data_IF_873034412577
#
_entry.id   IF_873034412577
#
_cell.length_a   1.000
_cell.length_b   1.000
_cell.length_c   1.000
_cell.angle_alpha   90.00
_cell.angle_beta   90.00
_cell.angle_gamma   90.00
#
_symmetry.space_group_name_H-M   'P 1'
#
loop_
_entity.id
_entity.type
_entity.pdbx_description
1 polymer ?
#
# COMPACT_ATOMS: atom_id res chain seq x y z
N UNK A 1 -2.64 -12.82 125.33
CA UNK A 1 -1.78 -12.65 124.48
C UNK A 1 -3.16 -12.25 124.07
N UNK A 2 -2.57 -10.93 123.19
CA UNK A 2 -3.68 -9.87 122.34
C UNK A 2 -3.65 -10.42 121.56
N UNK A 3 -4.95 -10.57 120.94
CA UNK A 3 -6.24 -11.27 120.02
C UNK A 3 -5.51 -10.02 118.54
N UNK A 4 -5.29 -11.21 117.82
CA UNK A 4 -5.68 -10.43 116.27
C UNK A 4 -6.79 -11.00 114.94
N UNK A 5 -6.47 -10.27 114.18
CA UNK A 5 -7.00 -10.20 113.19
C UNK A 5 -6.79 -11.59 112.55
N UNK A 6 -7.02 -12.06 111.65
CA UNK A 6 -6.59 -13.12 110.74
C UNK A 6 -5.50 -12.92 109.27
N UNK A 7 -5.84 -11.86 108.90
CA UNK A 7 -5.20 -11.67 106.94
C UNK A 7 -4.40 -10.48 107.46
N UNK A 8 -4.65 -9.64 108.23
CA UNK A 8 -4.02 -8.25 108.35
C UNK A 8 -3.51 -8.60 109.76
N UNK A 9 -3.54 -9.64 110.67
CA UNK A 9 -2.81 -9.40 111.77
C UNK A 9 -2.44 -8.35 112.86
N UNK A 10 -4.23 -7.33 112.89
CA UNK A 10 -4.39 -6.49 113.71
C UNK A 10 -5.06 -6.83 114.86
N UNK A 11 -4.04 -5.93 115.68
CA UNK A 11 -4.48 -6.38 117.62
C UNK A 11 -5.65 -5.40 117.65
N UNK A 12 -6.17 -6.69 118.37
CA UNK A 12 -7.69 -6.06 118.89
C UNK A 12 -7.32 -5.51 120.52
N UNK A 13 -8.33 -4.82 120.72
CA UNK A 13 -7.95 -4.68 122.36
C UNK A 13 -9.13 -5.36 122.72
N UNK A 14 -8.73 -5.81 124.22
CA UNK A 14 -9.47 -6.60 125.02
C UNK A 14 -9.35 -5.74 126.57
N UNK A 15 -10.79 -5.46 126.72
CA UNK A 15 -12.13 -4.64 127.67
C UNK A 15 -11.17 -5.03 128.65
N UNK A 16 -10.99 -6.34 129.40
CA UNK A 16 -10.73 -6.66 130.62
C UNK A 16 -9.07 -6.83 130.94
N UNK A 17 -7.69 -6.27 129.92
CA UNK A 17 -6.65 -5.84 130.08
C UNK A 17 -6.33 -4.58 129.78
N UNK A 18 -7.15 -3.40 128.92
CA UNK A 18 -6.59 -2.78 128.53
C UNK A 18 -6.93 -1.64 129.11
N UNK A 19 -8.10 -1.62 129.56
CA UNK A 19 -8.63 -0.57 130.40
C UNK A 19 -10.34 0.08 130.31
N UNK A 20 -10.91 0.33 131.19
CA UNK A 20 -12.08 0.59 131.15
C UNK A 20 -12.77 1.54 130.34
N UNK A 21 -12.36 1.99 129.05
CA UNK A 21 -12.65 2.77 128.09
C UNK A 21 -13.96 3.48 128.08
N UNK A 22 -14.75 4.73 127.93
CA UNK A 22 -15.76 5.30 127.42
C UNK A 22 -16.91 4.76 126.61
N UNK A 23 -16.16 4.44 125.49
CA UNK A 23 -16.54 4.17 123.88
C UNK A 23 -16.61 2.12 124.27
N UNK A 24 -17.52 2.28 123.35
CA UNK A 24 -17.52 0.71 122.76
C UNK A 24 -16.64 0.31 121.75
N UNK A 25 -15.70 -0.03 122.37
CA UNK A 25 -14.38 -0.67 121.85
C UNK A 25 -14.51 -1.56 120.59
N UNK A 26 -15.13 -2.44 121.16
CA UNK A 26 -15.43 -3.74 120.39
C UNK A 26 -16.62 -3.37 118.95
N UNK A 27 -17.77 -2.46 119.11
CA UNK A 27 -18.51 -1.98 117.98
C UNK A 27 -17.65 -0.75 117.36
N UNK A 28 -16.86 -0.26 117.68
CA UNK A 28 -16.13 1.25 117.30
C UNK A 28 -14.97 0.60 116.50
N UNK A 29 -13.79 -0.01 117.00
CA UNK A 29 -12.84 -0.77 116.27
C UNK A 29 -12.70 -2.20 116.06
N UNK A 30 -13.30 -2.76 116.73
CA UNK A 30 -12.38 -4.26 117.07
C UNK A 30 -13.94 -4.99 115.48
N UNK A 31 -15.12 -5.02 115.51
CA UNK A 31 -15.93 -4.83 114.64
C UNK A 31 -15.47 -4.47 112.92
N UNK A 32 -15.14 -3.28 112.99
CA UNK A 32 -14.74 -2.30 111.82
C UNK A 32 -13.25 -2.90 111.12
N UNK A 33 -12.40 -3.57 112.27
CA UNK A 33 -11.17 -4.41 111.81
C UNK A 33 -11.55 -5.39 111.43
N UNK A 34 -12.37 -6.39 111.92
CA UNK A 34 -13.20 -7.65 111.43
C UNK A 34 -13.35 -7.56 110.26
N UNK A 35 -14.26 -6.50 110.27
CA UNK A 35 -14.93 -6.18 108.81
C UNK A 35 -13.89 -6.14 107.54
N UNK A 36 -12.61 -4.94 108.15
CA UNK A 36 -11.52 -4.73 106.80
C UNK A 36 -10.69 -6.11 106.40
N UNK A 37 -10.21 -6.39 107.87
CA UNK A 37 -10.09 -7.70 107.65
C UNK A 37 -10.57 -8.95 107.03
N UNK A 38 -11.45 -9.17 106.94
CA UNK A 38 -12.30 -9.99 105.80
C UNK A 38 -12.45 -9.67 104.59
N UNK A 39 -12.70 -8.21 104.51
CA UNK A 39 -12.96 -8.12 103.04
C UNK A 39 -11.39 -7.61 102.33
N UNK A 40 -10.25 -7.48 103.20
CA UNK A 40 -8.77 -7.32 102.71
C UNK A 40 -8.04 -9.03 102.32
N UNK A 41 -8.85 -10.09 103.10
CA UNK A 41 -8.82 -11.15 102.99
C UNK A 41 -9.33 -11.61 101.74
N UNK A 42 -10.69 -11.75 101.48
CA UNK A 42 -11.44 -11.44 100.15
C UNK A 42 -10.60 -11.07 99.23
N UNK A 43 -10.30 -9.96 98.86
CA UNK A 43 -9.49 -8.99 98.15
C UNK A 43 -7.72 -9.84 97.54
N UNK A 44 -7.64 -10.22 98.78
CA UNK A 44 -6.38 -11.08 98.63
C UNK A 44 -6.12 -12.28 98.10
N UNK A 45 -7.53 -13.26 98.55
CA UNK A 45 -7.54 -14.47 97.78
C UNK A 45 -8.38 -14.01 96.08
N UNK A 46 -9.21 -12.96 95.77
CA UNK A 46 -9.56 -12.38 94.42
C UNK A 46 -8.09 -12.31 93.35
N UNK A 47 -7.25 -11.80 94.18
CA UNK A 47 -6.08 -11.22 93.41
C UNK A 47 -5.11 -12.14 92.73
N UNK A 48 -4.82 -13.07 94.06
CA UNK A 48 -3.87 -14.41 93.96
C UNK A 48 -4.34 -15.59 92.86
N UNK A 49 -5.54 -15.36 92.90
CA UNK A 49 -6.33 -15.94 91.62
C UNK A 49 -6.44 -14.83 90.04
N UNK A 50 -5.89 -13.77 90.30
CA UNK A 50 -5.33 -13.37 88.97
C UNK A 50 -4.15 -13.45 88.05
N UNK A 51 -3.65 -14.56 88.07
CA UNK A 51 -2.52 -15.08 87.51
C UNK A 51 -3.07 -15.37 86.07
N UNK A 52 -3.74 -14.64 84.94
CA UNK A 52 -4.01 -14.74 83.46
C UNK A 52 -2.71 -15.08 83.26
N UNK A 53 -2.43 -16.81 83.07
CA UNK A 53 -1.65 -17.43 82.49
C UNK A 53 -2.48 -17.65 80.53
N UNK A 54 -2.20 -16.43 79.87
CA UNK A 54 -2.59 -16.37 78.50
C UNK A 54 -1.66 -17.52 77.65
N UNK A 55 -2.49 -18.77 76.73
CA UNK A 55 -1.67 -19.21 76.19
C UNK A 55 -1.44 -18.87 74.66
N UNK A 56 -0.14 -19.50 74.05
CA UNK A 56 -0.32 -18.68 72.72
C UNK A 56 -1.23 -19.68 71.99
N UNK A 57 -1.97 -19.12 70.60
CA UNK A 57 -2.95 -19.29 69.77
C UNK A 57 -2.73 -20.39 69.40
N UNK A 58 -3.94 -21.15 68.81
CA UNK A 58 -3.75 -22.35 67.80
C UNK A 58 -4.50 -22.58 66.98
N UNK A 59 -4.59 -22.99 66.08
CA UNK A 59 -6.09 -23.33 65.23
C UNK A 59 -7.24 -23.94 65.78
N UNK A 60 -7.13 -24.07 67.51
CA UNK A 60 -7.98 -24.88 68.40
C UNK A 60 -8.62 -24.16 69.57
N UNK A 61 -7.36 -22.89 70.09
CA UNK A 61 -7.38 -22.37 71.41
C UNK A 61 -7.09 -20.78 71.24
N UNK A 62 -7.46 -20.09 71.59
CA UNK A 62 -7.47 -18.53 71.22
C UNK A 62 -6.37 -18.46 72.61
N UNK A 63 -5.56 -17.35 72.26
CA UNK A 63 -4.52 -16.75 72.68
C UNK A 63 -3.55 -15.74 71.66
N UNK A 64 -2.24 -15.36 72.44
CA UNK A 64 -1.53 -14.30 72.16
C UNK A 64 -0.34 -14.70 70.66
N UNK A 65 -0.22 -14.50 69.63
CA UNK A 65 0.43 -14.48 68.82
C UNK A 65 1.41 -12.90 68.26
N UNK A 66 2.52 -13.68 67.88
CA UNK A 66 3.56 -12.63 67.19
C UNK A 66 3.25 -12.48 66.61
N UNK A 67 3.20 -10.54 66.04
CA UNK A 67 3.28 -10.08 64.48
C UNK A 67 4.27 -10.46 63.40
N UNK A 68 4.25 -10.63 62.13
CA UNK A 68 5.42 -10.91 60.80
C UNK A 68 5.12 -9.77 60.29
N UNK A 69 6.07 -9.33 59.27
CA UNK A 69 6.20 -8.49 58.05
C UNK A 69 6.74 -8.72 57.05
N UNK A 70 6.93 -10.85 56.64
CA UNK A 70 7.79 -11.28 56.19
C UNK A 70 7.10 -11.66 54.87
N UNK A 71 7.10 -11.58 53.82
CA UNK A 71 6.05 -12.25 52.49
C UNK A 71 6.34 -13.73 52.26
N UNK A 72 6.87 -14.84 52.49
CA UNK A 72 8.04 -15.81 52.50
C UNK A 72 7.40 -16.59 53.94
N UNK A 73 7.15 -16.35 54.69
CA UNK A 73 7.28 -17.13 55.95
C UNK A 73 6.39 -18.33 55.98
N UNK A 74 6.87 -19.41 56.45
CA UNK A 74 6.08 -20.66 56.61
C UNK A 74 5.68 -20.89 58.07
N UNK A 75 5.88 -20.06 58.55
CA UNK A 75 6.09 -19.96 60.06
C UNK A 75 4.05 -19.64 60.61
N UNK A 76 3.75 -20.81 61.19
CA UNK A 76 2.35 -21.13 61.84
C UNK A 76 1.93 -20.11 62.96
N UNK A 77 2.94 -20.00 63.88
CA UNK A 77 2.88 -19.32 65.04
C UNK A 77 2.78 -17.70 65.12
N UNK A 78 2.47 -17.09 64.33
CA UNK A 78 2.81 -15.95 63.56
C UNK A 78 1.39 -15.31 62.94
N UNK A 79 1.06 -14.08 63.00
CA UNK A 79 0.15 -13.43 62.11
C UNK A 79 0.98 -12.23 61.75
N UNK A 80 0.34 -12.45 60.23
CA UNK A 80 0.42 -11.56 59.30
C UNK A 80 0.27 -9.73 59.43
N UNK A 81 1.14 -9.17 59.49
CA UNK A 81 0.77 -7.77 58.92
C UNK A 81 0.13 -6.89 57.48
N UNK A 82 -1.15 -5.59 58.09
CA UNK A 82 -1.24 -5.57 56.83
C UNK A 82 -0.06 -4.91 55.81
N UNK A 83 1.22 -4.71 55.99
CA UNK A 83 2.50 -4.42 55.45
C UNK A 83 3.07 -5.65 54.72
N UNK A 84 3.05 -6.77 54.96
CA UNK A 84 3.24 -8.01 54.33
C UNK A 84 2.05 -7.77 53.32
N UNK A 85 0.71 -8.44 53.64
CA UNK A 85 -0.35 -8.33 52.76
C UNK A 85 0.00 -7.46 51.72
N UNK A 86 0.06 -6.43 51.40
CA UNK A 86 0.30 -5.33 50.78
C UNK A 86 1.36 -5.26 49.94
N UNK A 87 2.89 -5.74 50.47
CA UNK A 87 4.07 -6.10 49.90
C UNK A 87 3.91 -7.23 48.93
N UNK A 88 3.43 -8.80 49.42
CA UNK A 88 2.57 -9.85 48.75
C UNK A 88 1.93 -9.72 47.61
N UNK A 89 1.32 -8.72 47.61
CA UNK A 89 0.10 -8.35 46.59
C UNK A 89 0.51 -7.46 45.68
N UNK A 90 1.64 -6.59 46.15
CA UNK A 90 2.39 -5.48 45.34
C UNK A 90 3.01 -6.49 44.62
N UNK A 91 4.53 -7.54 44.99
CA UNK A 91 5.24 -8.55 44.30
C UNK A 91 4.01 -9.73 43.23
N UNK A 92 2.53 -10.06 43.85
CA UNK A 92 1.88 -10.71 42.97
C UNK A 92 1.11 -10.43 41.52
N UNK A 93 1.06 -8.95 42.01
CA UNK A 93 0.71 -7.77 40.84
C UNK A 93 1.71 -7.05 39.41
N UNK A 94 2.57 -6.87 39.95
CA UNK A 94 4.48 -6.52 39.53
C UNK A 94 4.71 -8.12 38.82
N UNK A 95 4.49 -9.18 39.05
CA UNK A 95 4.70 -10.60 38.55
C UNK A 95 3.28 -10.12 37.13
N UNK A 96 2.49 -10.09 37.47
CA UNK A 96 1.38 -9.87 36.92
C UNK A 96 1.57 -8.95 35.47
N UNK A 97 1.72 -7.41 36.21
CA UNK A 97 2.23 -6.71 35.04
C UNK A 97 3.46 -7.23 34.13
N UNK A 98 4.13 -7.60 34.97
CA UNK A 98 5.32 -8.34 33.62
C UNK A 98 5.05 -9.10 32.78
N UNK A 99 4.31 -9.84 33.02
CA UNK A 99 3.64 -11.06 32.33
C UNK A 99 3.01 -10.00 31.33
N UNK A 100 2.13 -8.71 31.65
CA UNK A 100 1.24 -8.25 30.89
C UNK A 100 1.91 -7.34 29.48
N UNK A 101 3.30 -6.97 30.80
CA UNK A 101 3.90 -5.78 29.72
C UNK A 101 4.87 -6.41 28.51
N UNK A 102 5.12 -7.79 28.85
CA UNK A 102 5.96 -8.45 28.37
C UNK A 102 5.36 -9.33 26.61
N UNK A 103 3.83 -9.46 27.10
CA UNK A 103 2.62 -9.38 26.04
C UNK A 103 2.06 -8.16 25.24
N UNK A 104 2.63 -7.12 26.06
CA UNK A 104 1.93 -5.62 25.26
C UNK A 104 3.21 -4.86 24.99
N UNK A 105 4.13 -4.58 25.53
CA UNK A 105 5.21 -4.10 24.95
C UNK A 105 6.25 -4.61 24.09
N UNK A 106 6.31 -6.09 23.85
CA UNK A 106 6.92 -6.41 23.18
C UNK A 106 5.62 -7.35 21.76
N UNK A 107 4.94 -7.33 21.90
CA UNK A 107 4.08 -8.07 21.45
C UNK A 107 3.48 -9.09 20.85
N UNK A 108 4.41 -10.24 21.69
CA UNK A 108 4.88 -11.19 21.38
C UNK A 108 3.75 -12.74 22.01
N UNK A 109 3.07 -12.77 21.73
CA UNK A 109 1.92 -13.91 22.46
C UNK A 109 2.47 -15.37 22.36
N UNK A 110 2.38 -15.90 23.61
CA UNK A 110 3.00 -17.41 23.88
C UNK A 110 2.35 -18.56 23.25
N UNK A 111 2.53 -18.90 22.33
CA UNK A 111 1.91 -19.70 21.63
C UNK A 111 1.89 -21.34 21.91
N UNK A 112 2.87 -21.56 22.22
CA UNK A 112 2.87 -23.45 22.79
C UNK A 112 3.67 -23.34 24.07
N UNK A 113 3.03 -24.15 25.27
CA UNK A 113 3.65 -24.80 25.93
C UNK A 113 4.01 -26.01 26.24
N UNK A 114 5.47 -26.49 26.95
CA UNK A 114 6.00 -27.00 26.38
C UNK A 114 5.88 -27.87 28.19
N UNK A 115 5.14 -29.08 28.58
CA UNK A 115 5.07 -29.22 29.95
C UNK A 115 6.56 -30.44 30.07
N UNK A 116 7.52 -30.49 30.88
CA UNK A 116 7.96 -31.04 31.07
C UNK A 116 8.61 -31.84 32.71
N UNK A 117 8.83 -33.29 32.74
CA UNK A 117 8.91 -33.98 34.10
C UNK A 117 9.82 -34.43 33.86
N UNK A 118 10.92 -34.32 35.12
CA UNK A 118 12.22 -35.13 35.26
C UNK A 118 11.97 -35.43 36.84
N UNK A 119 12.65 -36.77 37.06
CA UNK A 119 12.64 -37.59 38.34
C UNK A 119 14.36 -37.06 39.12
N UNK A 120 14.80 -36.59 39.28
CA UNK A 120 16.28 -36.42 40.31
C UNK A 120 16.57 -38.29 40.01
N UNK A 121 17.45 -38.18 39.70
CA UNK A 121 17.99 -39.56 39.73
C UNK A 121 19.43 -39.98 40.93
N UNK A 122 19.54 -38.66 41.91
CA UNK A 122 20.84 -39.07 42.85
C UNK A 122 20.02 -38.23 43.83
N UNK A 123 20.41 -37.99 45.23
CA UNK A 123 20.12 -37.67 46.49
C UNK A 123 21.48 -36.58 46.06
N UNK A 124 20.92 -35.33 46.58
CA UNK A 124 21.41 -33.80 46.66
C UNK A 124 21.72 -33.26 45.31
N UNK A 125 21.24 -33.82 43.95
CA UNK A 125 21.26 -33.58 42.70
C UNK A 125 20.64 -31.78 42.29
N UNK A 126 21.68 -31.24 42.21
CA UNK A 126 20.97 -29.99 41.73
C UNK A 126 20.89 -29.44 40.06
N UNK A 127 21.66 -30.25 39.58
CA UNK A 127 21.47 -29.52 38.50
C UNK A 127 20.31 -30.71 37.19
N UNK A 128 19.76 -30.23 36.56
CA UNK A 128 18.78 -30.94 35.65
C UNK A 128 18.89 -29.79 33.97
N UNK A 129 18.90 -31.14 33.15
CA UNK A 129 18.27 -30.58 31.60
C UNK A 129 17.83 -30.16 31.13
N UNK A 130 16.93 -29.07 30.34
CA UNK A 130 16.10 -28.91 29.54
C UNK A 130 16.08 -29.24 28.69
N UNK A 131 15.15 -30.48 27.79
CA UNK A 131 15.08 -31.50 26.47
C UNK A 131 14.58 -30.58 25.48
N UNK A 132 14.87 -28.89 25.23
CA UNK A 132 14.40 -28.38 24.05
C UNK A 132 15.93 -27.99 23.49
N UNK A 133 16.16 -28.16 22.12
CA UNK A 133 16.78 -27.82 21.07
C UNK A 133 16.95 -26.38 21.17
N UNK A 134 16.13 -25.41 21.27
CA UNK A 134 15.50 -23.96 20.71
C UNK A 134 15.37 -23.24 21.89
N UNK A 135 15.55 -23.99 23.29
CA UNK A 135 15.31 -22.81 24.22
C UNK A 135 16.39 -21.71 24.52
N UNK A 136 15.66 -20.90 24.99
CA UNK A 136 16.61 -19.48 25.43
C UNK A 136 15.93 -18.44 26.18
N UNK A 137 16.93 -18.60 27.44
CA UNK A 137 16.25 -17.70 28.75
C UNK A 137 15.91 -16.42 28.31
N UNK A 138 16.54 -15.54 27.61
CA UNK A 138 16.40 -14.14 27.11
C UNK A 138 14.61 -13.98 26.75
N UNK A 139 14.51 -14.70 25.70
CA UNK A 139 12.86 -14.78 25.45
C UNK A 139 12.04 -15.37 25.47
N UNK A 140 12.59 -16.87 26.34
CA UNK A 140 11.02 -17.84 26.29
C UNK A 140 11.05 -17.90 28.22
N UNK A 141 9.96 -18.06 29.00
CA UNK A 141 9.76 -18.26 30.20
C UNK A 141 9.75 -19.61 30.79
N UNK A 142 10.43 -19.65 31.58
CA UNK A 142 10.53 -20.72 32.00
C UNK A 142 9.61 -20.86 33.63
N UNK A 143 8.59 -22.06 33.70
CA UNK A 143 8.09 -21.85 35.20
C UNK A 143 8.78 -23.12 36.08
N UNK A 144 9.16 -23.63 36.84
CA UNK A 144 9.67 -25.02 37.66
C UNK A 144 9.21 -24.85 39.23
N UNK A 145 8.80 -26.51 39.20
CA UNK A 145 8.19 -26.65 40.52
C UNK A 145 8.88 -27.90 40.89
N UNK A 146 9.03 -27.96 42.34
CA UNK A 146 9.67 -29.26 42.69
C UNK A 146 8.34 -30.18 43.87
N UNK A 147 8.31 -31.26 43.43
CA UNK A 147 7.19 -32.06 44.47
C UNK A 147 5.87 -30.97 44.47
N UNK A 148 5.59 -30.40 43.55
CA UNK A 148 4.36 -29.59 43.21
C UNK A 148 4.25 -28.05 43.71
N UNK A 149 5.44 -27.79 44.77
CA UNK A 149 5.34 -26.62 44.91
C UNK A 149 6.12 -25.46 43.77
N UNK A 150 5.73 -24.44 43.82
CA UNK A 150 6.81 -23.88 42.35
C UNK A 150 7.73 -22.62 43.65
N UNK A 151 8.56 -23.35 41.84
CA UNK A 151 10.14 -22.42 42.92
C UNK A 151 9.78 -20.70 42.26
N UNK A 152 10.18 -19.63 42.79
CA UNK A 152 10.49 -18.28 42.79
C UNK A 152 11.89 -18.37 41.97
N UNK A 153 11.47 -17.36 40.90
CA UNK A 153 13.11 -17.30 40.00
C UNK A 153 14.59 -17.27 40.81
N UNK A 154 14.58 -16.78 42.03
CA UNK A 154 15.51 -16.71 42.86
C UNK A 154 16.38 -17.25 43.56
N UNK A 155 15.34 -18.87 42.95
CA UNK A 155 15.96 -20.22 43.97
C UNK A 155 16.63 -21.32 42.72
N UNK A 156 16.72 -20.54 41.46
CA UNK A 156 17.60 -21.69 40.99
C UNK A 156 17.86 -20.13 39.79
N UNK A 157 18.89 -20.64 38.68
CA UNK A 157 19.80 -20.04 37.49
C UNK A 157 19.31 -21.19 36.65
N UNK A 158 19.37 -20.57 35.20
CA UNK A 158 19.16 -20.94 33.88
C UNK A 158 20.34 -20.79 32.91
N UNK A 159 21.08 -21.75 32.04
CA UNK A 159 21.59 -21.58 31.13
C UNK A 159 21.19 -21.57 29.68
N UNK A 160 21.41 -21.00 28.73
CA UNK A 160 20.92 -21.28 27.48
C UNK A 160 21.27 -22.70 26.49
N UNK A 161 20.88 -22.90 25.80
CA UNK A 161 21.23 -24.07 24.80
C UNK A 161 22.22 -23.24 24.15
N UNK A 162 23.08 -23.91 23.75
CA UNK A 162 24.39 -23.32 22.65
C UNK A 162 24.80 -24.24 21.77
N UNK A 163 24.74 -23.31 20.32
CA UNK A 163 24.76 -24.10 19.13
C UNK A 163 26.12 -23.84 18.34
N UNK A 164 26.70 -24.92 17.35
CA UNK A 164 27.53 -24.47 16.95
C UNK A 164 27.20 -23.36 15.60
N UNK A 165 28.28 -22.76 14.81
CA UNK A 165 27.83 -22.01 13.82
C UNK A 165 27.05 -22.93 12.79
N UNK A 166 27.12 -24.09 12.57
CA UNK A 166 26.33 -25.02 11.66
C UNK A 166 25.34 -25.00 12.35
N UNK A 167 24.49 -24.78 13.51
CA UNK A 167 23.37 -24.75 13.98
C UNK A 167 23.24 -26.26 14.89
N UNK A 168 23.78 -27.07 15.16
CA UNK A 168 23.85 -28.28 15.80
C UNK A 168 23.95 -27.98 17.48
N UNK A 169 23.38 -28.74 18.07
CA UNK A 169 23.46 -28.29 19.28
C UNK A 169 24.74 -28.69 20.62
N UNK A 170 25.14 -28.04 21.10
CA UNK A 170 27.29 -28.52 21.61
C UNK A 170 26.32 -28.89 23.32
N UNK A 171 25.39 -28.02 23.88
CA UNK A 171 25.27 -27.94 25.03
C UNK A 171 23.50 -28.04 24.91
N UNK A 172 22.84 -28.25 26.04
CA UNK A 172 21.61 -28.19 25.83
C UNK A 172 21.34 -27.16 27.73
N UNK A 173 20.07 -26.02 27.30
CA UNK A 173 19.86 -25.38 28.17
C UNK A 173 20.34 -26.36 30.05
N UNK A 174 20.31 -25.39 30.66
CA UNK A 174 20.05 -26.75 32.13
C UNK A 174 19.44 -25.06 33.10
N UNK A 175 19.26 -25.97 34.20
CA UNK A 175 18.61 -25.44 35.34
C UNK A 175 19.65 -26.08 36.29
N UNK A 176 19.97 -25.62 37.33
CA UNK A 176 20.83 -25.11 38.51
C UNK A 176 19.94 -24.91 39.95
N UNK A 177 19.53 -25.42 40.52
CA UNK A 177 18.81 -24.95 41.92
C UNK A 177 20.03 -24.38 42.81
N UNK A 178 19.31 -23.52 43.83
CA UNK A 178 20.23 -23.49 44.72
C UNK A 178 20.17 -24.23 46.12
N UNK A 179 19.29 -25.34 46.01
CA UNK A 179 19.39 -26.63 47.05
C UNK A 179 19.08 -27.57 46.09
N UNK A 180 19.50 -28.77 46.87
CA UNK A 180 19.70 -30.10 46.27
C UNK A 180 17.96 -30.79 46.34
N UNK A 181 18.21 -32.18 45.93
CA UNK A 181 16.79 -32.49 45.75
C UNK A 181 17.06 -34.04 46.35
N UNK A 182 16.11 -34.51 46.56
CA UNK A 182 16.26 -36.11 46.64
C UNK A 182 15.87 -36.96 45.40
N UNK A 183 16.63 -37.90 45.20
CA UNK A 183 16.53 -39.08 44.14
C UNK A 183 15.08 -39.60 43.70
N UNK A 184 14.20 -39.22 44.69
CA UNK A 184 12.55 -39.65 44.13
C UNK A 184 11.88 -38.13 44.06
N UNK A 185 12.69 -37.47 43.79
CA UNK A 185 11.81 -35.67 43.71
C UNK A 185 11.55 -35.79 42.35
N UNK A 186 10.33 -34.83 42.44
CA UNK A 186 9.60 -34.78 40.68
C UNK A 186 10.05 -33.18 40.66
N UNK A 187 10.29 -32.70 39.28
CA UNK A 187 11.15 -31.48 39.18
C UNK A 187 10.11 -31.13 37.59
N UNK A 188 9.11 -30.52 38.04
CA UNK A 188 8.26 -30.29 36.84
C UNK A 188 8.40 -28.80 36.33
N UNK A 189 9.04 -28.62 35.10
CA UNK A 189 8.86 -27.44 33.81
C UNK A 189 8.11 -27.40 33.16
N UNK A 190 7.70 -26.05 33.17
CA UNK A 190 6.72 -25.82 31.89
C UNK A 190 7.44 -24.52 31.37
N UNK A 191 7.96 -24.80 29.91
CA UNK A 191 8.79 -24.06 28.99
C UNK A 191 7.73 -22.90 28.10
N UNK A 192 7.06 -21.76 28.71
CA UNK A 192 6.05 -21.50 27.32
C UNK A 192 7.40 -20.40 26.44
N UNK A 193 7.23 -20.72 25.16
CA UNK A 193 7.73 -20.16 24.02
C UNK A 193 7.38 -19.13 23.28
N UNK A 194 8.37 -18.03 22.85
CA UNK A 194 8.06 -17.24 22.66
C UNK A 194 7.80 -17.10 20.91
N UNK A 195 7.27 -16.73 20.32
CA UNK A 195 6.80 -16.23 18.79
C UNK A 195 7.83 -15.53 17.92
N UNK A 196 9.25 -16.02 17.32
CA UNK A 196 9.84 -15.55 16.37
C UNK A 196 9.19 -14.31 15.74
N UNK A 197 9.80 -12.86 16.03
CA UNK A 197 9.16 -11.89 15.19
C UNK A 197 9.98 -11.77 14.15
N UNK A 198 9.82 -11.40 12.98
CA UNK A 198 10.50 -10.51 11.66
C UNK A 198 10.82 -9.22 12.06
N UNK A 199 10.87 -8.90 11.30
CA UNK A 199 10.99 -6.89 11.06
C UNK A 199 10.15 -6.57 11.40
N UNK A 200 9.91 -5.43 11.72
CA UNK A 200 8.69 -4.78 12.34
C UNK A 200 8.16 -5.14 13.01
N UNK A 201 8.53 -6.19 13.80
CA UNK A 201 7.78 -6.75 14.81
C UNK A 201 6.40 -7.67 13.96
N UNK A 202 6.24 -8.70 13.05
CA UNK A 202 5.50 -9.19 12.41
C UNK A 202 6.24 -10.40 12.98
N UNK A 203 4.41 -11.16 13.16
CA UNK A 203 4.49 -13.03 13.35
C UNK A 203 6.09 -13.28 11.96
N UNK A 204 7.25 -14.08 12.58
CA UNK A 204 7.58 -14.69 11.34
C UNK A 204 7.17 -15.79 10.49
N UNK A 205 7.01 -15.88 9.62
CA UNK A 205 5.78 -16.36 8.17
C UNK A 205 6.58 -18.36 8.41
N UNK A 206 7.53 -18.35 8.70
CA UNK A 206 7.89 -19.60 8.88
C UNK A 206 7.03 -20.06 10.27
N UNK A 207 6.68 -19.71 11.22
CA UNK A 207 5.75 -19.96 12.31
C UNK A 207 4.58 -20.30 12.21
N UNK A 208 4.03 -19.61 10.88
CA UNK A 208 2.53 -19.78 10.18
C UNK A 208 2.05 -20.89 10.29
N UNK A 209 1.34 -21.94 10.54
CA UNK A 209 0.99 -22.82 9.56
C UNK A 209 0.35 -22.68 8.08
N UNK A 210 0.07 -23.74 7.40
CA UNK A 210 -0.77 -23.01 6.24
C UNK A 210 -2.25 -22.93 6.35
N UNK A 211 -3.07 -22.28 5.67
CA UNK A 211 -4.20 -21.48 6.12
C UNK A 211 -4.51 -21.54 7.40
N UNK A 212 -3.82 -20.62 8.21
CA UNK A 212 -3.45 -19.92 9.27
C UNK A 212 -3.80 -18.62 9.55
N UNK A 213 -3.95 -17.92 8.47
CA UNK A 213 -4.30 -16.91 8.62
C UNK A 213 -5.71 -16.53 8.71
N UNK A 214 -5.93 -15.66 9.65
CA UNK A 214 -7.08 -14.98 9.70
C UNK A 214 -7.64 -14.64 8.11
N UNK A 215 -9.21 -14.96 7.64
CA UNK A 215 -9.57 -14.45 6.49
C UNK A 215 -9.94 -12.96 6.38
N UNK A 216 -9.69 -11.95 7.03
CA UNK A 216 -10.06 -10.89 7.10
C UNK A 216 -9.06 -9.72 6.69
N UNK A 217 -7.72 -10.94 7.09
CA UNK A 217 -6.25 -10.14 6.41
C UNK A 217 -5.62 -10.79 5.18
N UNK A 218 -6.55 -11.72 4.75
CA UNK A 218 -6.41 -12.62 3.17
C UNK A 218 -7.62 -11.57 2.37
N UNK A 219 -8.60 -11.25 2.75
CA UNK A 219 -9.86 -10.51 2.12
C UNK A 219 -9.10 -8.91 1.56
N UNK A 220 -8.30 -8.18 2.57
CA UNK A 220 -8.08 -7.52 1.53
C UNK A 220 -6.96 -7.65 0.14
N UNK A 221 -6.43 -8.42 0.44
CA UNK A 221 -5.62 -9.05 -0.69
C UNK A 221 -5.85 -9.65 -1.91
N UNK A 222 -7.35 -10.21 -1.79
CA UNK A 222 -7.95 -11.07 -2.75
C UNK A 222 -8.98 -9.89 -3.24
N UNK A 223 -9.67 -8.54 -2.73
CA UNK A 223 -10.39 -7.71 -3.17
C UNK A 223 -8.71 -6.77 -4.22
N UNK A 224 -7.86 -7.20 -4.12
CA UNK A 224 -6.30 -6.57 -4.89
C UNK A 224 -6.15 -7.08 -5.84
N UNK A 225 -6.54 -8.61 -6.02
CA UNK A 225 -6.53 -9.45 -6.84
C UNK A 225 -7.40 -9.44 -8.42
N UNK A 226 -8.61 -9.60 -7.30
CA UNK A 226 -9.97 -9.04 -8.01
C UNK A 226 -10.01 -8.24 -9.08
N UNK A 227 -9.48 -6.82 -8.17
CA UNK A 227 -9.36 -5.70 -9.21
C UNK A 227 -8.38 -6.04 -10.29
N UNK A 228 -7.16 -6.31 -9.99
CA UNK A 228 -5.88 -6.37 -11.02
C UNK A 228 -6.75 -7.55 -12.03
N UNK A 229 -7.53 -8.39 -11.74
CA UNK A 229 -7.91 -8.97 -12.65
C UNK A 229 -9.24 -8.73 -13.78
N UNK A 230 -9.95 -7.88 -13.02
CA UNK A 230 -10.93 -6.95 -13.73
C UNK A 230 -10.17 -6.15 -14.82
N UNK A 231 -9.20 -5.25 -13.99
CA UNK A 231 -8.32 -4.19 -14.87
C UNK A 231 -7.67 -4.73 -16.58
N UNK A 232 -6.88 -5.81 -15.87
CA UNK A 232 -6.80 -6.81 -17.09
C UNK A 232 -7.60 -7.45 -18.21
N UNK A 233 -8.79 -7.47 -18.04
CA UNK A 233 -10.22 -7.87 -18.14
C UNK A 233 -10.71 -6.76 -19.12
N UNK A 234 -10.70 -5.60 -18.92
CA UNK A 234 -10.96 -4.48 -19.16
C UNK A 234 -10.09 -4.18 -20.48
N UNK A 235 -8.80 -4.02 -20.30
CA UNK A 235 -7.83 -3.59 -21.13
C UNK A 235 -7.62 -4.48 -22.44
N UNK A 236 -8.12 -5.86 -22.24
CA UNK A 236 -8.22 -6.52 -23.46
C UNK A 236 -9.33 -6.21 -23.62
N UNK A 237 -10.56 -6.26 -23.04
CA UNK A 237 -11.84 -5.53 -23.91
C UNK A 237 -11.89 -4.39 -24.89
N UNK A 238 -10.82 -3.30 -24.35
CA UNK A 238 -10.43 -2.50 -25.30
C UNK A 238 -9.54 -2.42 -26.39
N UNK A 239 -8.09 -2.92 -26.37
CA UNK A 239 -7.83 -3.79 -27.31
C UNK A 239 -8.46 -4.24 -28.43
N UNK A 240 -9.42 -5.17 -28.00
CA UNK A 240 -10.43 -6.03 -29.49
C UNK A 240 -11.11 -4.75 -29.98
N UNK A 241 -11.71 -3.58 -28.82
CA UNK A 241 -12.16 -3.07 -29.90
C UNK A 241 -11.50 -2.08 -30.65
N UNK A 242 -10.59 -1.49 -30.37
CA UNK A 242 -9.60 -1.00 -30.67
C UNK A 242 -9.14 -1.63 -32.63
N UNK A 243 -9.07 -2.86 -32.24
CA UNK A 243 -8.74 -3.70 -33.32
C UNK A 243 -9.94 -4.28 -33.99
N UNK A 244 -11.09 -4.58 -33.89
CA UNK A 244 -12.36 -4.33 -34.56
C UNK A 244 -13.15 -2.90 -35.24
N UNK A 245 -12.31 -1.80 -34.53
CA UNK A 245 -12.79 -0.41 -34.73
C UNK A 245 -11.52 -0.35 -36.45
N UNK A 246 -10.67 -1.02 -36.50
CA UNK A 246 -9.77 -0.77 -37.80
C UNK A 246 -9.60 -1.95 -38.71
N UNK A 247 -10.54 -2.43 -38.65
CA UNK A 247 -11.50 -3.58 -39.82
C UNK A 247 -10.97 -4.95 -39.57
N UNK A 248 -9.81 -5.28 -38.32
CA UNK A 248 -9.30 -6.31 -37.61
C UNK A 248 -10.37 -7.28 -36.83
N UNK A 249 -10.34 -8.72 -37.95
CA UNK A 249 -11.57 -9.42 -36.91
C UNK A 249 -11.02 -9.53 -35.09
N UNK A 250 -11.45 -9.56 -34.46
CA UNK A 250 -11.28 -9.88 -32.94
C UNK A 250 -12.46 -10.22 -31.69
N UNK A 251 -12.43 -10.63 -31.13
CA UNK A 251 -13.03 -10.79 -29.99
C UNK A 251 -12.44 -11.21 -28.39
N UNK A 252 -13.30 -11.14 -27.28
CA UNK A 252 -12.80 -11.30 -25.65
C UNK A 252 -12.90 -11.98 -25.39
N UNK A 253 -13.28 -13.60 -26.40
CA UNK A 253 -13.10 -14.27 -26.18
C UNK A 253 -11.64 -15.17 -26.58
N UNK A 254 -10.61 -14.68 -27.01
CA UNK A 254 -9.52 -14.76 -28.05
C UNK A 254 -8.67 -14.67 -26.57
N UNK A 255 -7.72 -15.76 -26.36
CA UNK A 255 -6.36 -15.39 -25.86
C UNK A 255 -5.42 -14.61 -26.22
N UNK A 256 -4.40 -13.74 -25.04
CA UNK A 256 -3.63 -12.58 -25.39
C UNK A 256 -2.61 -13.42 -26.84
N UNK A 257 -2.15 -14.41 -26.89
CA UNK A 257 -1.14 -15.57 -27.89
C UNK A 257 -2.27 -15.09 -29.47
N UNK A 258 -3.45 -15.46 -29.15
CA UNK A 258 -4.15 -14.95 -30.31
C UNK A 258 -4.31 -13.46 -30.95
N UNK A 259 -4.67 -12.71 -30.27
CA UNK A 259 -4.71 -11.36 -30.45
C UNK A 259 -3.19 -10.67 -30.93
N UNK A 260 -2.20 -10.92 -30.17
CA UNK A 260 -0.88 -10.47 -30.28
C UNK A 260 -0.78 -10.53 -32.07
N UNK A 261 -0.26 -11.53 -32.97
CA UNK A 261 -0.05 -11.58 -33.98
C UNK A 261 -1.14 -10.99 -35.07
N UNK A 262 -2.55 -10.56 -34.69
CA UNK A 262 -3.22 -9.71 -35.29
C UNK A 262 -2.94 -8.25 -35.11
N UNK A 263 -2.53 -7.94 -34.08
CA UNK A 263 -1.71 -6.15 -33.28
C UNK A 263 -0.41 -6.49 -35.00
N UNK A 264 0.55 -7.38 -34.84
CA UNK A 264 1.17 -7.19 -35.00
C UNK A 264 0.83 -7.20 -37.04
N UNK A 265 -0.08 -7.76 -37.37
CA UNK A 265 -0.23 -7.62 -38.54
C UNK A 265 -1.00 -6.21 -39.42
N UNK A 266 -1.45 -5.77 -38.31
CA UNK A 266 -2.10 -4.10 -38.53
C UNK A 266 -1.04 -3.36 -39.31
N UNK A 267 -1.16 -3.30 -41.26
CA UNK A 267 -0.47 -2.42 -41.37
C UNK A 267 -0.63 -0.82 -41.84
N UNK A 268 0.54 0.06 -41.47
CA UNK A 268 0.40 1.60 -41.32
C UNK A 268 0.38 1.87 -42.99
N UNK A 269 -0.25 2.86 -43.04
CA UNK A 269 -0.27 3.63 -44.52
C UNK A 269 1.23 4.28 -44.61
N UNK A 270 1.84 3.89 -45.95
CA UNK A 270 3.61 3.91 -45.81
C UNK A 270 3.68 4.68 -46.95
N UNK A 271 2.30 5.09 -47.99
CA UNK A 271 2.53 6.06 -49.05
C UNK A 271 3.48 7.45 -48.92
N UNK A 272 3.75 8.01 -50.02
CA UNK A 272 4.03 9.29 -50.01
C UNK A 272 3.29 10.07 -50.88
N UNK A 273 2.35 9.63 -51.48
CA UNK A 273 1.55 10.56 -52.02
C UNK A 273 0.86 11.73 -51.27
N UNK A 274 0.62 12.80 -52.07
CA UNK A 274 0.03 13.80 -51.07
C UNK A 274 -1.29 14.47 -51.81
N UNK A 275 -2.16 15.43 -51.29
CA UNK A 275 -3.37 15.87 -52.04
C UNK A 275 -3.23 15.97 -53.45
N UNK A 276 -2.22 16.63 -53.78
CA UNK A 276 -1.87 17.18 -54.85
C UNK A 276 -0.97 15.91 -56.64
N UNK A 277 -1.38 14.83 -55.51
CA UNK A 277 -0.96 13.40 -56.33
C UNK A 277 -2.40 13.15 -56.49
N UNK A 278 -3.85 12.98 -56.12
CA UNK A 278 -4.90 12.19 -56.22
C UNK A 278 -6.15 13.05 -56.66
N UNK A 279 -6.87 12.49 -57.33
CA UNK A 279 -8.21 13.11 -57.83
C UNK A 279 -9.08 13.69 -56.88
N UNK A 280 -9.76 15.21 -57.10
CA UNK A 280 -10.41 15.50 -56.08
C UNK A 280 -11.88 14.58 -55.96
N UNK A 281 -12.26 14.80 -55.02
CA UNK A 281 -13.12 14.00 -53.92
C UNK A 281 -12.64 12.61 -53.89
N UNK A 282 -11.73 12.01 -54.12
CA UNK A 282 -10.84 10.62 -53.62
C UNK A 282 -10.36 10.61 -52.49
N UNK A 283 -10.38 9.80 -51.75
CA UNK A 283 -9.91 9.43 -50.30
C UNK A 283 -9.07 8.43 -50.42
N UNK A 284 -7.55 8.71 -49.74
CA UNK A 284 -6.22 7.97 -49.39
C UNK A 284 -6.03 8.40 -48.03
N UNK A 285 -4.93 7.61 -47.65
CA UNK A 285 -3.97 7.50 -46.60
C UNK A 285 -2.68 7.47 -46.83
N UNK A 286 -1.91 8.28 -46.03
CA UNK A 286 -0.40 7.61 -46.17
C UNK A 286 0.72 7.80 -44.82
N UNK A 287 1.82 8.09 -44.72
CA UNK A 287 2.73 7.89 -43.79
C UNK A 287 2.41 9.33 -43.03
N UNK A 288 1.33 10.55 -43.23
CA UNK A 288 1.29 11.47 -42.38
C UNK A 288 -0.26 11.65 -42.12
N UNK A 289 -0.66 10.56 -42.58
CA UNK A 289 -2.35 10.90 -42.27
C UNK A 289 -3.62 9.82 -42.81
N UNK A 290 -4.59 9.70 -42.51
CA UNK A 290 -5.38 9.18 -43.10
C UNK A 290 -7.08 9.54 -43.67
N UNK A 291 -7.84 8.94 -44.57
CA UNK A 291 -8.68 9.73 -45.38
C UNK A 291 -8.32 11.00 -45.63
N UNK A 292 -7.33 11.46 -46.22
CA UNK A 292 -6.48 12.80 -47.06
C UNK A 292 -7.70 12.35 -47.89
N UNK A 293 -7.97 13.65 -48.64
CA UNK A 293 -8.65 14.08 -49.59
C UNK A 293 -7.76 14.79 -50.93
N UNK A 294 -8.00 13.96 -52.30
CA UNK A 294 -7.30 14.44 -53.06
C UNK A 294 -7.61 15.96 -53.83
N UNK A 295 -6.92 16.53 -54.29
CA UNK A 295 -6.85 17.86 -54.72
C UNK A 295 -6.90 18.76 -56.45
N UNK A 296 -6.66 17.12 -57.00
CA UNK A 296 -6.02 17.39 -58.42
C UNK A 296 -7.60 17.68 -59.10
N UNK A 297 -7.73 18.37 -59.39
CA UNK A 297 -8.98 19.04 -60.64
C UNK A 297 -9.74 17.87 -61.50
N UNK A 298 -10.64 17.48 -61.46
CA UNK A 298 -11.10 16.89 -62.89
C UNK A 298 -11.69 17.79 -63.97
N UNK A 299 -11.36 17.55 -65.12
CA UNK A 299 -11.61 18.57 -66.19
C UNK A 299 -12.73 17.96 -67.32
N UNK A 300 -12.95 16.86 -67.22
CA UNK A 300 -13.66 15.93 -67.43
C UNK A 300 -13.16 15.46 -69.02
N UNK A 301 -14.12 15.29 -69.52
CA UNK A 301 -13.41 14.49 -71.26
C UNK A 301 -12.28 15.64 -71.76
N UNK A 302 -11.22 15.06 -72.35
CA UNK A 302 -10.29 15.48 -73.46
C UNK A 302 -10.79 15.48 -74.57
N UNK A 303 -10.13 17.09 -75.53
CA UNK A 303 -11.04 17.24 -76.65
C UNK A 303 -9.58 18.03 -77.39
N UNK A 304 -10.41 18.26 -78.34
CA UNK A 304 -9.71 19.00 -79.84
C UNK A 304 -9.27 20.43 -79.04
N UNK A 305 -7.96 20.69 -79.55
CA UNK A 305 -6.82 22.16 -79.70
C UNK A 305 -6.73 22.42 -80.76
N UNK A 306 -7.85 23.49 -81.26
CA UNK A 306 -7.80 24.07 -82.35
C UNK A 306 -6.63 25.09 -82.34
N UNK A 307 -5.37 25.46 -83.15
CA UNK A 307 -4.84 26.71 -82.86
C UNK A 307 -4.82 27.83 -83.36
N UNK A 308 -4.19 28.89 -83.08
CA UNK A 308 -5.00 30.01 -83.25
C UNK A 308 -4.14 31.14 -83.13
N UNK A 309 -4.23 32.93 -83.07
CA UNK A 309 -3.17 33.84 -83.22
C UNK A 309 -2.81 34.39 -81.55
N UNK A 310 -3.26 33.24 -81.01
CA UNK A 310 -3.44 33.68 -79.32
C UNK A 310 -3.09 32.14 -78.45
N UNK A 311 -2.08 32.29 -77.76
CA UNK A 311 -1.88 30.87 -76.67
C UNK A 311 -3.32 30.73 -76.17
N UNK A 312 -4.05 29.34 -76.35
CA UNK A 312 -4.70 28.53 -75.36
C UNK A 312 -4.02 27.83 -74.87
N UNK A 313 -4.21 28.03 -73.43
CA UNK A 313 -3.85 27.08 -72.07
C UNK A 313 -5.24 26.29 -71.82
N UNK A 314 -4.82 25.05 -71.37
CA UNK A 314 -5.84 24.26 -71.06
C UNK A 314 -5.63 23.87 -69.77
N UNK A 315 -6.59 24.41 -68.48
CA UNK A 315 -5.86 24.42 -67.18
C UNK A 315 -5.46 23.04 -66.99
N UNK A 316 -4.19 23.22 -65.86
CA UNK A 316 -4.01 22.16 -65.34
C UNK A 316 -4.93 20.99 -64.59
N UNK A 317 -5.19 19.62 -64.17
CA UNK A 317 -5.94 18.64 -64.12
C UNK A 317 -5.88 17.34 -64.78
N UNK A 318 -6.98 16.39 -64.44
CA UNK A 318 -7.06 15.03 -64.99
C UNK A 318 -8.10 15.36 -66.27
N UNK A 319 -7.67 15.26 -67.01
CA UNK A 319 -8.48 14.70 -68.28
C UNK A 319 -8.75 13.25 -68.66
N UNK A 320 -9.84 12.90 -68.79
CA UNK A 320 -10.56 11.20 -69.20
C UNK A 320 -10.22 10.76 -70.59
N UNK A 321 -9.63 11.21 -70.88
CA UNK A 321 -9.02 11.35 -72.78
C UNK A 321 -8.69 12.28 -72.76
N UNK A 322 -7.62 11.60 -74.15
CA UNK A 322 -6.53 12.54 -74.97
C UNK A 322 -6.95 13.86 -74.64
N UNK A 323 -6.34 15.46 -74.78
CA UNK A 323 -6.27 16.67 -75.90
C UNK A 323 -5.12 16.33 -76.95
N UNK A 324 -6.09 16.67 -78.27
CA UNK A 324 -5.51 16.65 -79.34
C UNK A 324 -5.04 17.81 -79.83
N UNK A 325 -3.71 18.62 -80.44
CA UNK A 325 -3.40 19.72 -80.81
C UNK A 325 -3.80 19.06 -82.31
N UNK A 326 -4.57 20.07 -82.95
CA UNK A 326 -4.78 20.08 -84.11
C UNK A 326 -3.35 20.13 -85.30
N UNK A 327 -2.93 19.71 -86.50
CA UNK A 327 -2.22 20.06 -87.39
C UNK A 327 -2.79 21.17 -88.50
N UNK A 328 -1.83 21.58 -89.10
CA UNK A 328 -2.95 22.16 -90.45
C UNK A 328 -1.85 21.90 -91.83
N UNK A 329 -2.64 21.05 -92.46
CA UNK A 329 -1.84 20.46 -93.70
C UNK A 329 -1.31 21.65 -94.64
N UNK A 330 -2.00 22.83 -94.43
CA UNK A 330 -0.83 24.19 -95.06
C UNK A 330 -0.48 25.26 -94.39
N UNK A 331 0.60 24.13 -93.56
CA UNK A 331 1.07 24.73 -92.48
C UNK A 331 2.96 24.46 -93.37
N UNK A 332 3.24 25.00 -94.20
CA UNK A 332 4.04 24.58 -95.39
C UNK A 332 4.86 26.01 -95.96
N UNK A 333 6.27 25.89 -95.84
CA UNK A 333 7.13 27.07 -96.26
C UNK A 333 6.24 27.71 -97.88
N UNK A 334 5.88 26.82 -98.22
CA UNK A 334 4.94 27.63 -99.95
C UNK A 334 3.78 28.81 -99.69
N UNK A 335 3.34 28.24 -98.26
CA UNK A 335 2.08 28.74 -97.90
C UNK A 335 2.28 30.33 -97.18
N UNK A 336 3.51 30.29 -96.64
CA UNK A 336 4.01 31.18 -95.74
C UNK A 336 5.11 32.14 -96.03
N UNK A 337 4.74 33.99 -95.74
CA UNK A 337 5.32 34.91 -96.59
C UNK A 337 6.81 34.69 -96.09
N UNK A 338 7.47 34.97 -97.40
CA UNK A 338 9.46 34.95 -97.23
C UNK A 338 9.44 35.86 -95.97
N UNK A 339 10.32 34.87 -95.06
CA UNK A 339 11.16 35.37 -94.33
C UNK A 339 10.20 35.86 -92.92
N UNK A 340 9.01 35.33 -92.92
CA UNK A 340 8.36 35.18 -91.56
C UNK A 340 8.55 33.59 -91.22
N UNK A 341 8.38 33.35 -89.92
CA UNK A 341 8.20 32.04 -89.30
C UNK A 341 6.69 32.18 -88.36
N UNK A 342 6.62 30.92 -88.71
CA UNK A 342 5.25 29.87 -88.02
C UNK A 342 5.64 28.83 -87.55
N UNK A 343 5.24 28.85 -86.29
CA UNK A 343 5.59 27.43 -85.17
C UNK A 343 7.04 26.70 -86.21
N UNK A 344 8.00 27.65 -85.99
CA UNK A 344 9.31 26.58 -86.49
C UNK A 344 9.65 26.21 -88.48
N UNK A 345 8.16 26.52 -88.88
CA UNK A 345 8.58 27.09 -90.84
C UNK A 345 8.89 27.87 -91.05
N UNK A 346 10.23 28.24 -92.06
CA UNK A 346 10.32 29.89 -92.49
C UNK A 346 10.25 29.85 -93.46
N UNK A 347 8.54 30.99 -94.01
CA UNK A 347 8.62 31.26 -95.01
C UNK A 347 9.31 31.18 -96.29
N UNK A 348 8.85 31.01 -97.77
CA UNK A 348 9.59 31.20 -99.21
C UNK A 348 8.22 31.82 -100.25
N UNK A 349 6.73 31.89 -99.64
CA UNK A 349 6.31 32.60 -100.71
C UNK A 349 6.63 33.97 -101.00
N UNK A 350 6.69 34.28 -101.84
CA UNK A 350 7.08 35.50 -102.65
C UNK A 350 5.99 35.99 -103.06
N UNK A 351 5.34 37.04 -102.79
CA UNK A 351 4.10 38.44 -103.15
C UNK A 351 4.70 38.53 -104.63
N UNK A 352 3.74 38.48 -105.42
CA UNK A 352 3.94 38.94 -107.04
C UNK A 352 3.45 40.40 -106.71
N UNK A 353 4.53 40.69 -107.00
CA UNK A 353 4.70 42.36 -107.17
C UNK A 353 4.28 42.84 -108.34
N UNK A 354 2.70 42.70 -108.74
CA UNK A 354 1.77 42.79 -109.27
C UNK A 354 1.77 45.17 -109.41
N UNK A 355 2.65 45.19 -110.10
CA UNK A 355 2.85 46.84 -110.57
C UNK A 355 2.08 47.00 -111.74
N UNK A 356 0.75 47.45 -111.59
CA UNK A 356 0.07 48.19 -112.55
C UNK A 356 1.09 49.38 -113.26
N UNK A 357 1.43 49.00 -113.99
CA UNK A 357 2.62 50.28 -114.89
C UNK A 357 2.34 49.93 -115.88
N UNK A 358 0.56 50.84 -116.73
CA UNK A 358 1.48 50.79 -117.88
C UNK A 358 2.70 50.91 -118.65
N UNK A 359 2.83 50.03 -119.25
CA UNK A 359 4.10 50.08 -119.81
C UNK A 359 4.00 51.48 -121.78
N UNK A 360 4.14 52.62 -121.20
CA UNK A 360 3.34 53.22 -121.87
C UNK A 360 5.21 54.03 -122.16
N UNK A 361 5.77 53.39 -123.36
CA UNK A 361 6.72 53.40 -124.54
C UNK A 361 6.28 53.27 -125.44
N UNK A 362 5.83 54.57 -126.22
CA UNK A 362 5.39 54.83 -127.89
C UNK A 362 4.11 54.02 -128.48
N UNK A 363 3.19 54.58 -128.13
CA UNK A 363 1.97 54.39 -128.84
C UNK A 363 1.81 55.97 -129.64
N UNK A 364 2.11 56.22 -130.73
CA UNK A 364 1.37 56.81 -131.85
C UNK A 364 -0.24 57.18 -132.27
N UNK A 365 -0.61 58.00 -132.20
CA UNK A 365 -1.90 58.32 -132.63
C UNK A 365 -2.81 57.35 -133.17
N UNK A 366 -3.72 56.41 -132.43
CA UNK A 366 -5.24 55.85 -132.28
C UNK A 366 -5.30 56.34 -130.65
N UNK A 367 -6.93 56.27 -130.78
CA UNK A 367 -7.82 55.98 -129.79
C UNK A 367 -7.57 55.35 -128.36
N UNK A 368 -7.63 56.23 -127.22
CA UNK A 368 -7.99 56.78 -126.67
C UNK A 368 -9.13 57.58 -125.78
N UNK A 369 -9.82 55.93 -126.45
CA UNK A 369 -11.36 56.66 -126.24
C UNK A 369 -12.08 55.84 -125.06
N UNK A 370 -12.51 56.23 -123.87
CA UNK A 370 -13.41 55.78 -123.15
C UNK A 370 -14.20 54.21 -122.88
N UNK A 371 -13.47 53.81 -122.01
CA UNK A 371 -13.94 52.96 -121.06
C UNK A 371 -13.69 53.20 -119.36
N UNK A 372 -14.56 53.32 -118.17
CA UNK A 372 -15.92 52.96 -118.56
C UNK A 372 -16.75 54.33 -117.73
N UNK A 373 -18.14 54.31 -118.39
CA UNK A 373 -19.01 55.52 -118.11
C UNK A 373 -19.46 55.41 -117.15
N UNK A 374 -19.96 56.95 -116.63
CA UNK A 374 -21.52 56.84 -115.60
C UNK A 374 -21.35 58.53 -116.01
N UNK A 375 -23.03 58.61 -116.53
CA UNK A 375 -23.07 60.03 -117.42
C UNK A 375 -23.67 60.72 -116.85
N UNK A 376 -23.35 62.31 -117.12
CA UNK A 376 -24.20 63.45 -117.19
C UNK A 376 -25.50 63.99 -115.87
N UNK A 377 -24.60 65.28 -115.45
CA UNK A 377 -25.60 66.23 -115.32
C UNK A 377 -24.42 67.46 -115.16
N UNK A 378 -24.49 68.74 -115.64
CA UNK A 378 -26.08 69.33 -115.91
C UNK A 378 -25.58 70.27 -117.20
N UNK A 379 -26.33 71.35 -117.92
CA UNK A 379 -26.20 71.92 -119.42
C UNK A 379 -25.16 73.50 -119.72
N UNK A 380 -24.63 73.04 -120.79
CA UNK A 380 -23.77 73.90 -121.43
C UNK A 380 -24.63 75.41 -121.39
N UNK A 381 -23.69 76.59 -121.60
CA UNK A 381 -24.10 77.57 -121.78
C UNK A 381 -22.95 78.33 -122.94
N UNK A 382 -23.56 78.20 -124.17
CA UNK A 382 -22.52 78.95 -125.05
C UNK A 382 -22.71 80.33 -126.11
N UNK A 383 -21.49 81.04 -125.55
CA UNK A 383 -21.52 82.36 -126.29
C UNK A 383 -20.19 83.14 -126.99
N UNK A 384 -20.02 82.99 -128.35
CA UNK A 384 -19.26 83.78 -129.33
C UNK A 384 -18.29 84.41 -128.86
N UNK A 385 -17.15 83.41 -129.75
CA UNK A 385 -16.28 84.26 -130.87
C UNK A 385 -15.80 85.75 -131.42
N UNK A 386 -14.68 86.10 -130.75
CA UNK A 386 -14.25 87.73 -131.79
C UNK A 386 -12.69 87.68 -132.38
N UNK A 387 -12.25 86.99 -133.06
CA UNK A 387 -11.33 87.05 -133.55
C UNK A 387 -11.24 88.55 -134.17
N UNK A 388 -9.88 89.21 -133.54
CA UNK A 388 -9.73 90.63 -134.38
C UNK A 388 -8.05 90.21 -135.16
N UNK A 389 -7.86 91.03 -135.35
CA UNK A 389 -6.66 90.57 -136.91
C UNK A 389 -5.04 90.71 -136.66
#
# INVERSE_FOLDING_TARGET
MPKQTPNLNLFKVDGDTDGNDTFNVDVVLNDNWDKLDEVIGEVREELENVVVDIPLASLTKAGIVQLSSATDSSAEDKAATPKAIKDAALQSKSYTDQQINLVTETGIPKLVSYPLKIIATSDNQTVFEIPLDLFDVNTDTLLVSINRAVLDPTQYTVTNTIRSGDGEVTQRAKITLLSGVSSTSEVTMVVLKNVPLGEGGAINGAVLAVDSVPINRVNGLQGQIDEAFQAGNERKAEVVAALVAIGVPASTSETWAQIIPKISAVIRATGNATAADVLAGKTFSNATGNNLIGSIPNRGVGGTITPGTTNQTKEAGYYSSALTVLGDPDLVAANIREGMEIFGVIGALKPELYATGITQSAMTSAEFITARGVPSSYPHYPVQVSAEF
#
